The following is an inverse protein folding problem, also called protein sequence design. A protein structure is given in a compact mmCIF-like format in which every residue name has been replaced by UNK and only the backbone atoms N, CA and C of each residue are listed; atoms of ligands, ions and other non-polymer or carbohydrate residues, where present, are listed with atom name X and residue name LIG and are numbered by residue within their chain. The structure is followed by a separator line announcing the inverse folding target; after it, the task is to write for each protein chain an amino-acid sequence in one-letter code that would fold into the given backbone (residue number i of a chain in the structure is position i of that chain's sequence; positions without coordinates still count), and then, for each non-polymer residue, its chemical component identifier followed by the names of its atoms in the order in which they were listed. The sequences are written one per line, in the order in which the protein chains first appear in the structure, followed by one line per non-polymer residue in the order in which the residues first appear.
data_IF_223906337905
#
_entry.id   IF_223906337905
#
_cell.length_a   1.000
_cell.length_b   1.000
_cell.length_c   1.000
_cell.angle_alpha   90.00
_cell.angle_beta   90.00
_cell.angle_gamma   90.00
#
_symmetry.space_group_name_H-M   'P 1'
#
loop_
_entity.id
_entity.type
_entity.pdbx_description
1 polymer ?
#
# COMPACT_ATOMS: atom_id res chain seq x y z
N UNK A 1 -9.60 44.07 -26.89
CA UNK A 1 -10.69 43.04 -26.43
C UNK A 1 -10.51 41.98 -27.59
N UNK A 2 -10.78 42.29 -28.35
CA UNK A 2 -10.76 40.49 -28.97
C UNK A 2 -9.26 39.40 -28.76
N UNK A 3 -8.19 40.34 -29.40
CA UNK A 3 -7.04 39.86 -29.50
C UNK A 3 -6.83 38.93 -27.79
N UNK A 4 -7.29 39.80 -26.93
CA UNK A 4 -7.23 39.03 -25.25
C UNK A 4 -7.94 37.41 -25.32
N UNK A 5 -9.49 37.74 -26.02
CA UNK A 5 -10.00 36.62 -25.96
C UNK A 5 -9.30 35.53 -26.65
N UNK A 6 -8.51 35.55 -27.77
CA UNK A 6 -7.80 34.64 -28.67
C UNK A 6 -6.99 34.33 -27.65
N UNK A 7 -5.99 34.95 -27.32
CA UNK A 7 -4.67 34.64 -25.96
C UNK A 7 -5.32 33.85 -25.10
N UNK A 8 -6.32 33.70 -24.69
CA UNK A 8 -7.16 33.09 -23.86
C UNK A 8 -7.76 32.01 -23.83
N UNK A 9 -8.24 31.80 -25.28
CA UNK A 9 -8.54 30.33 -26.04
C UNK A 9 -7.20 29.50 -26.30
N UNK A 10 -6.57 30.20 -26.98
CA UNK A 10 -5.14 29.75 -27.18
C UNK A 10 -4.38 28.97 -25.65
N UNK A 11 -4.49 29.74 -24.20
CA UNK A 11 -4.12 29.01 -23.25
C UNK A 11 -4.66 27.97 -22.80
N UNK A 12 -5.88 28.08 -22.78
CA UNK A 12 -7.12 27.15 -22.79
C UNK A 12 -7.27 25.21 -23.32
N UNK A 13 -7.06 25.57 -24.63
CA UNK A 13 -6.65 24.71 -25.96
C UNK A 13 -5.22 23.54 -25.51
N UNK A 14 -4.31 24.36 -24.72
CA UNK A 14 -2.73 24.16 -24.30
C UNK A 14 -3.28 23.31 -23.07
N UNK A 15 -3.97 24.29 -21.88
CA UNK A 15 -3.54 23.71 -20.75
C UNK A 15 -5.38 21.91 -20.45
N UNK A 16 -6.18 22.58 -21.32
CA UNK A 16 -6.91 20.77 -21.65
C UNK A 16 -5.87 19.73 -21.87
N UNK A 17 -4.79 20.01 -21.99
CA UNK A 17 -4.10 18.29 -22.41
C UNK A 17 -3.30 17.86 -21.51
N UNK A 18 -2.82 18.91 -20.53
CA UNK A 18 -1.98 18.61 -19.36
C UNK A 18 -2.26 18.74 -17.85
N UNK A 19 -3.12 19.74 -17.53
CA UNK A 19 -3.69 19.77 -16.94
C UNK A 19 -5.49 19.64 -16.37
N UNK A 20 -6.20 19.73 -17.39
CA UNK A 20 -7.48 19.64 -17.52
C UNK A 20 -8.12 21.17 -17.54
N UNK A 21 -9.52 21.28 -18.00
CA UNK A 21 -10.22 22.39 -17.52
C UNK A 21 -10.93 22.26 -16.55
N UNK A 22 -11.57 23.45 -16.26
CA UNK A 22 -12.62 23.66 -15.38
C UNK A 22 -13.95 23.33 -15.91
N UNK A 23 -14.97 22.75 -15.50
CA UNK A 23 -16.38 22.65 -16.50
C UNK A 23 -17.13 23.89 -16.94
N UNK A 24 -16.62 25.14 -15.81
CA UNK A 24 -16.67 26.20 -16.86
C UNK A 24 -15.55 26.78 -17.67
N UNK A 25 -14.32 26.69 -17.74
CA UNK A 25 -13.61 26.71 -18.84
C UNK A 25 -13.66 26.32 -20.09
N UNK A 26 -14.25 24.86 -20.14
CA UNK A 26 -14.55 23.69 -20.78
C UNK A 26 -15.75 24.68 -21.56
N UNK A 27 -16.92 24.90 -21.18
CA UNK A 27 -18.02 25.23 -21.84
C UNK A 27 -18.14 26.89 -22.29
N UNK A 28 -16.90 27.65 -21.87
CA UNK A 28 -16.52 29.07 -22.69
C UNK A 28 -15.91 28.65 -23.89
N UNK A 29 -14.49 27.57 -23.54
CA UNK A 29 -14.31 27.70 -24.93
C UNK A 29 -15.03 26.86 -26.25
N UNK A 30 -15.87 25.64 -25.72
CA UNK A 30 -16.63 25.28 -26.50
C UNK A 30 -17.53 26.51 -27.31
N UNK A 31 -18.06 27.43 -26.67
CA UNK A 31 -18.82 28.41 -27.07
C UNK A 31 -17.79 29.65 -28.02
N UNK A 32 -16.58 29.33 -27.76
CA UNK A 32 -15.61 30.18 -28.24
C UNK A 32 -15.51 29.64 -29.26
N UNK A 33 -15.30 28.25 -29.73
CA UNK A 33 -14.67 27.58 -30.65
C UNK A 33 -15.75 27.71 -32.27
N UNK A 34 -16.97 27.62 -31.77
CA UNK A 34 -18.17 27.58 -32.58
C UNK A 34 -18.34 29.21 -32.92
N UNK A 35 -17.61 29.99 -32.50
CA UNK A 35 -17.76 31.40 -33.21
C UNK A 35 -16.60 31.96 -33.78
N UNK A 36 -15.29 31.15 -33.69
CA UNK A 36 -14.00 31.60 -34.07
C UNK A 36 -13.68 30.64 -35.05
N UNK A 37 -13.62 30.32 -35.88
CA UNK A 37 -13.30 30.06 -37.23
C UNK A 37 -11.32 29.58 -37.03
N UNK A 38 -10.97 30.78 -36.65
CA UNK A 38 -9.21 30.64 -36.74
C UNK A 38 -8.73 29.85 -35.37
N UNK A 39 -9.52 30.23 -33.94
CA UNK A 39 -8.89 29.15 -33.16
C UNK A 39 -9.36 28.05 -33.21
N UNK A 40 -10.88 27.52 -33.75
CA UNK A 40 -11.51 26.68 -34.21
C UNK A 40 -10.54 25.44 -35.08
N UNK A 41 -9.66 26.45 -36.50
CA UNK A 41 -8.76 25.78 -37.15
C UNK A 41 -7.76 24.96 -36.54
N UNK A 42 -7.18 26.16 -35.85
CA UNK A 42 -5.87 25.95 -34.89
C UNK A 42 -6.03 24.83 -33.80
N UNK A 43 -7.44 24.62 -33.30
CA UNK A 43 -7.35 23.78 -32.49
C UNK A 43 -7.79 21.75 -33.41
N UNK A 44 -7.88 21.95 -34.09
CA UNK A 44 -8.26 20.92 -35.17
C UNK A 44 -6.97 20.47 -36.00
N UNK A 45 -6.24 21.10 -36.07
CA UNK A 45 -4.61 21.38 -36.69
C UNK A 45 -3.83 20.61 -35.70
N UNK A 46 -4.20 20.90 -33.92
CA UNK A 46 -3.27 20.41 -32.98
C UNK A 46 -4.09 18.98 -32.59
N UNK A 47 -5.21 18.55 -32.95
CA UNK A 47 -5.73 17.46 -32.79
C UNK A 47 -5.39 16.75 -33.76
N UNK A 48 -5.27 17.14 -35.10
CA UNK A 48 -4.82 15.80 -36.47
C UNK A 48 -3.13 15.71 -36.16
N UNK A 49 -2.36 16.46 -35.59
CA UNK A 49 -0.61 16.40 -35.55
C UNK A 49 -0.63 15.06 -34.24
N UNK A 50 -1.31 15.72 -33.16
CA UNK A 50 -1.51 14.83 -31.92
C UNK A 50 -1.41 13.44 -32.64
N UNK A 51 -3.35 13.36 -32.74
CA UNK A 51 -3.35 12.27 -33.43
C UNK A 51 -2.81 11.24 -34.87
N UNK A 52 -1.68 12.00 -35.83
CA UNK A 52 -1.10 11.31 -35.92
C UNK A 52 0.35 10.67 -35.43
N UNK A 53 0.76 11.80 -34.48
CA UNK A 53 1.68 11.56 -33.38
C UNK A 53 1.82 10.08 -32.65
N UNK A 54 -0.01 9.77 -32.20
CA UNK A 54 -0.33 8.93 -31.35
C UNK A 54 -0.64 7.68 -32.56
N UNK A 55 -0.94 7.98 -33.66
CA UNK A 55 -1.31 7.10 -34.71
C UNK A 55 0.28 5.53 -35.19
N UNK A 56 1.02 6.89 -34.70
CA UNK A 56 2.74 6.42 -34.87
C UNK A 56 3.58 5.26 -33.26
N UNK A 57 2.47 5.40 -32.85
CA UNK A 57 3.03 4.74 -31.68
C UNK A 57 2.57 3.01 -31.70
N UNK A 58 4.10 2.71 -31.78
CA UNK A 58 4.51 1.83 -31.09
C UNK A 58 3.89 0.07 -31.65
N UNK A 59 4.38 -0.58 -32.55
CA UNK A 59 3.38 -1.89 -32.55
C UNK A 59 3.72 -2.65 -31.50
N UNK A 60 2.96 -2.72 -30.14
CA UNK A 60 2.84 -3.35 -29.15
C UNK A 60 2.79 -5.00 -29.41
N UNK A 61 3.71 -5.58 -29.20
CA UNK A 61 3.28 -7.39 -29.65
C UNK A 61 1.77 -7.42 -28.76
N UNK A 62 0.80 -7.72 -29.83
CA UNK A 62 -0.87 -8.59 -28.65
C UNK A 62 -0.52 -9.27 -27.77
N UNK A 63 0.34 -9.67 -27.56
CA UNK A 63 0.92 -10.67 -26.39
C UNK A 63 1.27 -10.06 -24.92
N UNK A 64 1.96 -8.74 -24.91
CA UNK A 64 2.30 -8.49 -23.83
C UNK A 64 1.37 -7.70 -22.60
N UNK A 65 0.13 -7.54 -22.91
CA UNK A 65 -0.52 -7.80 -21.78
C UNK A 65 -1.12 -9.07 -21.44
N UNK A 66 -1.24 -10.43 -21.97
CA UNK A 66 -1.18 -11.81 -21.39
C UNK A 66 0.14 -12.06 -20.73
N UNK A 67 1.44 -11.26 -21.04
CA UNK A 67 2.87 -11.57 -20.34
C UNK A 67 2.47 -10.96 -19.17
N UNK A 68 2.08 -9.90 -19.32
CA UNK A 68 2.06 -9.44 -17.80
C UNK A 68 1.11 -9.66 -16.81
N UNK A 69 0.12 -9.95 -17.76
CA UNK A 69 -1.82 -10.75 -16.71
C UNK A 69 -0.63 -11.92 -16.15
N UNK A 70 -0.02 -13.10 -17.07
CA UNK A 70 0.60 -14.47 -16.15
C UNK A 70 1.12 -13.94 -15.22
N UNK A 71 2.36 -13.01 -15.41
CA UNK A 71 3.15 -12.97 -14.34
C UNK A 71 2.81 -12.55 -13.45
N UNK A 72 1.42 -11.25 -13.30
CA UNK A 72 1.26 -11.11 -11.78
C UNK A 72 0.54 -12.10 -11.46
N UNK A 73 -0.82 -12.85 -11.75
CA UNK A 73 -1.66 -14.19 -11.74
C UNK A 73 -0.82 -15.51 -10.55
N UNK A 74 0.97 -15.56 -11.38
CA UNK A 74 1.50 -16.47 -10.61
C UNK A 74 2.24 -15.47 -9.21
N UNK A 75 2.42 -14.36 -9.64
CA UNK A 75 3.05 -13.73 -8.73
C UNK A 75 2.01 -13.79 -7.10
N UNK A 76 0.29 -13.51 -7.52
CA UNK A 76 -0.62 -13.58 -6.48
C UNK A 76 -0.48 -14.86 -5.88
N UNK A 77 -0.56 -16.18 -7.07
CA UNK A 77 -0.85 -17.37 -6.36
C UNK A 77 0.40 -18.03 -5.45
N UNK A 78 1.62 -17.52 -5.74
CA UNK A 78 2.93 -17.60 -4.84
C UNK A 78 2.53 -17.12 -3.38
N UNK A 79 1.76 -15.97 -3.51
CA UNK A 79 1.14 -15.39 -2.19
C UNK A 79 0.67 -15.65 -1.40
N UNK A 80 -0.72 -16.03 -2.15
CA UNK A 80 -1.77 -17.13 -1.62
C UNK A 80 -1.51 -18.52 -1.10
N UNK A 81 -0.37 -19.15 -1.30
CA UNK A 81 0.13 -20.28 -0.67
C UNK A 81 0.72 -19.88 0.42
N UNK A 82 1.52 -18.50 0.56
CA UNK A 82 2.17 -18.20 1.62
C UNK A 82 1.66 -17.92 2.76
N UNK A 83 0.85 -16.88 2.43
CA UNK A 83 -0.61 -16.87 3.43
C UNK A 83 -1.29 -17.76 4.64
N UNK A 84 -1.32 -18.94 4.14
CA UNK A 84 -2.56 -20.01 4.95
C UNK A 84 -1.20 -20.68 6.29
N UNK A 85 0.23 -20.23 5.70
CA UNK A 85 0.88 -21.76 6.27
C UNK A 85 1.70 -20.56 7.68
N UNK A 86 1.83 -19.23 7.14
CA UNK A 86 1.79 -18.18 8.04
C UNK A 86 0.99 -17.54 8.89
N UNK A 87 0.02 -17.87 9.33
CA UNK A 87 -1.12 -17.70 9.88
C UNK A 87 -1.55 -19.11 10.66
N UNK A 88 -1.14 -20.33 10.51
CA UNK A 88 -1.05 -21.12 11.30
C UNK A 88 -0.06 -21.26 12.53
N UNK A 89 1.28 -21.20 11.44
CA UNK A 89 2.49 -20.97 12.75
C UNK A 89 2.36 -19.84 13.66
N UNK A 90 1.24 -18.76 13.53
CA UNK A 90 1.41 -17.71 14.20
C UNK A 90 -0.16 -17.91 15.26
N UNK A 91 -0.91 -18.94 14.67
CA UNK A 91 -2.24 -19.88 15.69
C UNK A 91 -1.19 -20.74 16.70
N UNK A 92 -0.50 -21.51 16.23
CA UNK A 92 0.14 -22.53 17.26
C UNK A 92 1.07 -21.48 18.20
N UNK A 93 1.75 -20.39 17.42
CA UNK A 93 2.51 -19.67 18.46
C UNK A 93 1.48 -19.33 19.70
N UNK A 94 0.59 -18.97 19.32
CA UNK A 94 -0.46 -17.70 19.84
C UNK A 94 -0.96 -18.60 21.02
N UNK A 95 -1.38 -20.19 20.80
CA UNK A 95 -2.01 -20.83 21.18
C UNK A 95 -0.72 -21.69 22.09
N UNK A 96 0.12 -21.50 22.07
CA UNK A 96 1.48 -21.98 23.17
C UNK A 96 1.60 -20.89 24.26
N UNK A 97 1.50 -19.93 23.95
CA UNK A 97 1.59 -18.61 24.83
C UNK A 97 0.49 -18.31 25.38
N UNK A 98 -0.74 -18.29 24.64
CA UNK A 98 -1.77 -18.48 25.83
C UNK A 98 -1.75 -19.33 26.66
N UNK A 99 -1.60 -21.30 26.66
CA UNK A 99 -1.43 -22.40 27.45
C UNK A 99 -0.55 -21.92 28.32
N UNK A 100 0.87 -20.90 28.42
CA UNK A 100 1.78 -20.62 28.94
C UNK A 100 1.17 -19.20 30.41
N UNK A 101 0.41 -18.85 29.32
CA UNK A 101 -0.19 -17.83 30.30
C UNK A 101 -1.86 -18.41 31.56
N UNK A 102 -1.69 -19.32 30.70
CA UNK A 102 -2.86 -20.15 31.77
C UNK A 102 -2.62 -20.81 32.90
N UNK A 103 -1.13 -21.53 32.69
CA UNK A 103 -0.94 -21.97 33.75
C UNK A 103 0.51 -20.94 34.77
N UNK A 104 0.55 -20.41 34.58
CA UNK A 104 0.20 -18.79 35.09
C UNK A 104 -0.07 -18.92 36.96
N UNK A 105 -1.16 -18.89 36.67
CA UNK A 105 -1.89 -19.55 38.16
C UNK A 105 -1.51 -20.45 39.04
N UNK A 106 -1.34 -21.19 38.08
CA UNK A 106 -1.12 -22.44 38.56
C UNK A 106 0.29 -22.72 39.33
N UNK A 107 1.73 -22.51 38.87
CA UNK A 107 2.96 -22.23 39.36
C UNK A 107 2.60 -20.80 40.26
N UNK A 108 1.79 -20.22 39.98
CA UNK A 108 1.95 -19.31 41.73
C UNK A 108 1.32 -19.85 42.83
N UNK A 109 0.55 -21.09 43.02
CA UNK A 109 0.07 -21.56 43.90
C UNK A 109 1.14 -22.86 44.32
N UNK A 110 1.98 -23.47 43.25
CA UNK A 110 3.37 -24.15 43.86
C UNK A 110 4.15 -23.37 44.13
N UNK A 111 4.07 -22.04 43.88
CA UNK A 111 5.36 -21.24 44.62
C UNK A 111 5.17 -20.24 45.96
N UNK A 112 4.09 -20.37 46.19
CA UNK A 112 3.76 -20.02 47.36
C UNK A 112 3.91 -21.25 48.60
N UNK A 113 3.35 -22.10 47.78
CA UNK A 113 3.61 -23.64 48.51
C UNK A 113 5.16 -23.45 49.14
N UNK A 114 6.09 -23.83 48.18
CA UNK A 114 7.65 -23.56 48.74
C UNK A 114 7.86 -22.36 49.59
N UNK A 115 7.60 -21.04 49.16
CA UNK A 115 7.93 -20.20 49.71
C UNK A 115 7.64 -20.10 51.28
N UNK A 116 6.73 -20.47 51.68
CA UNK A 116 6.05 -21.15 53.41
C UNK A 116 6.80 -22.12 53.63
N UNK A 117 7.15 -23.49 53.00
CA UNK A 117 8.01 -24.43 53.55
C UNK A 117 9.65 -23.26 53.51
N UNK A 118 9.87 -22.64 52.67
CA UNK A 118 11.38 -21.56 52.57
C UNK A 118 11.41 -20.27 54.02
N UNK A 119 10.47 -19.74 53.62
CA UNK A 119 10.72 -18.66 54.43
C UNK A 119 11.10 -17.03 53.75
N UNK A 120 11.29 -17.56 52.33
CA UNK A 120 11.73 -16.46 51.13
C UNK A 120 10.95 -15.41 50.77
N UNK A 121 11.43 -14.06 51.09
CA UNK A 121 9.97 -13.18 50.47
C UNK A 121 9.58 -13.07 49.43
N UNK A 122 8.40 -12.45 49.18
CA UNK A 122 7.42 -13.05 48.45
C UNK A 122 7.78 -12.16 46.69
N UNK A 123 8.68 -10.84 47.31
CA UNK A 123 8.88 -9.61 46.20
C UNK A 123 9.66 -10.41 45.02
N UNK A 124 11.01 -10.84 45.78
CA UNK A 124 11.67 -11.77 44.87
C UNK A 124 11.36 -12.75 43.94
N UNK A 125 10.20 -13.63 44.40
CA UNK A 125 9.62 -14.46 43.98
C UNK A 125 8.40 -13.64 42.74
N UNK A 126 8.00 -12.44 42.75
CA UNK A 126 6.94 -11.59 42.02
C UNK A 126 8.05 -11.21 41.12
N UNK A 127 9.14 -10.63 41.48
CA UNK A 127 9.99 -10.15 40.39
C UNK A 127 10.53 -11.00 39.41
N UNK A 128 10.94 -12.10 39.92
CA UNK A 128 11.26 -12.97 39.58
C UNK A 128 10.37 -13.84 37.89
N UNK A 129 9.11 -13.94 38.70
CA UNK A 129 7.88 -14.14 37.64
C UNK A 129 7.92 -13.22 37.21
N UNK A 130 7.69 -12.06 37.37
CA UNK A 130 7.89 -10.73 35.76
C UNK A 130 8.83 -10.81 35.10
N UNK A 131 9.77 -11.06 35.57
CA UNK A 131 11.11 -10.82 34.80
C UNK A 131 11.27 -11.97 33.87
N UNK A 132 10.86 -13.34 33.89
CA UNK A 132 10.75 -14.30 33.70
C UNK A 132 9.68 -14.30 32.37
N UNK A 133 8.61 -13.63 32.58
CA UNK A 133 7.19 -13.70 31.80
C UNK A 133 7.50 -12.88 31.24
N UNK A 134 8.28 -11.88 31.27
CA UNK A 134 8.34 -10.46 29.75
C UNK A 134 9.28 -11.20 28.74
N UNK A 135 9.81 -12.38 28.63
CA UNK A 135 10.87 -12.96 27.62
C UNK A 135 9.84 -13.25 26.07
N UNK A 136 8.58 -14.10 26.40
CA UNK A 136 8.34 -14.45 25.52
C UNK A 136 7.45 -13.14 24.24
N UNK A 137 6.96 -12.45 24.84
CA UNK A 137 6.00 -11.14 24.61
C UNK A 137 6.95 -10.46 23.70
N UNK A 138 8.56 -10.04 24.32
CA UNK A 138 9.44 -9.46 23.71
C UNK A 138 10.01 -10.10 22.50
N UNK A 139 10.28 -11.44 22.03
CA UNK A 139 10.28 -12.46 21.20
C UNK A 139 9.50 -12.55 19.91
N UNK A 140 7.94 -12.47 20.46
CA UNK A 140 7.07 -12.04 19.32
C UNK A 140 7.23 -10.89 18.51
N UNK A 141 7.28 -9.76 19.60
CA UNK A 141 7.63 -8.42 19.19
C UNK A 141 8.48 -8.36 18.10
N UNK A 142 9.84 -8.68 18.34
CA UNK A 142 10.88 -8.74 17.19
C UNK A 142 10.63 -9.48 16.05
N UNK A 143 9.89 -10.86 16.15
CA UNK A 143 9.40 -11.31 14.96
C UNK A 143 8.67 -11.12 14.10
N UNK A 144 7.72 -9.85 14.60
CA UNK A 144 6.82 -9.31 13.85
C UNK A 144 7.28 -8.10 13.05
N UNK A 145 8.12 -7.55 14.01
CA UNK A 145 9.52 -6.72 13.75
C UNK A 145 10.00 -6.95 12.48
N UNK A 146 10.82 -7.99 12.50
CA UNK A 146 11.74 -8.40 11.57
C UNK A 146 10.95 -8.53 10.22
N UNK A 147 9.62 -9.45 10.30
CA UNK A 147 8.98 -9.50 8.91
C UNK A 147 8.02 -8.51 8.75
N UNK A 148 7.97 -7.11 9.56
CA UNK A 148 7.58 -5.75 8.68
C UNK A 148 9.00 -5.60 8.15
N UNK A 149 9.73 -5.73 8.64
CA UNK A 149 11.45 -5.01 7.58
C UNK A 149 11.64 -6.28 6.03
N UNK A 150 11.22 -7.00 6.37
CA UNK A 150 11.22 -8.27 5.12
C UNK A 150 10.20 -7.47 3.91
N UNK A 151 8.63 -7.53 4.54
CA UNK A 151 7.98 -7.15 3.42
C UNK A 151 8.17 -5.66 3.26
N UNK A 152 9.11 -4.73 3.44
CA UNK A 152 8.91 -3.38 2.66
C UNK A 152 10.66 -3.62 1.81
N UNK A 153 10.00 -4.23 0.09
CA UNK A 153 10.87 -3.69 -0.79
C UNK A 153 11.60 -2.70 -0.77
N UNK A 154 12.41 -2.63 -1.18
CA UNK A 154 13.48 -1.11 -1.14
C UNK A 154 12.98 -0.31 -2.07
N UNK A 155 12.23 0.84 -2.03
CA UNK A 155 12.19 1.60 -3.01
C UNK A 155 13.35 1.86 -4.02
N UNK A 156 13.44 1.82 -5.05
CA UNK A 156 14.66 2.78 -5.63
C UNK A 156 14.26 3.51 -5.98
N UNK A 157 15.25 4.75 -5.61
CA UNK A 157 15.39 6.04 -5.83
C UNK A 157 15.81 6.15 -7.49
#
# INVERSE_FOLDING_TARGET
MKNDLHTQAKDFIARRRVEGLTLEDERWLGAHLAECECCAAEHRQLNESLSAMRAMHLDLPPNLASRAQFRVRMRAEELREKEPTRKFVWAIAAVSWALGVATAPWVWHGVEWVGQATGAPRILLQAGFVMWWSVPPLIAAWAALSDKRVAQPEQPE
#
